data_IF_379919280690
#
_entry.id   IF_379919280690
#
_cell.length_a   1.000
_cell.length_b   1.000
_cell.length_c   1.000
_cell.angle_alpha   90.00
_cell.angle_beta   90.00
_cell.angle_gamma   90.00
#
_symmetry.space_group_name_H-M   'P 1'
#
loop_
_entity.id
_entity.type
_entity.pdbx_description
1 polymer ?
#
# COMPACT_ATOMS: atom_id res chain seq x y z
N UNK A 1 25.93 47.02 -7.12
CA UNK A 1 26.45 45.99 -6.96
C UNK A 1 25.10 45.03 -7.85
N UNK A 2 24.07 44.84 -8.01
CA UNK A 2 23.51 43.57 -8.42
C UNK A 2 23.61 44.17 -9.72
N UNK A 3 23.45 45.33 -10.52
CA UNK A 3 23.40 45.71 -11.90
C UNK A 3 24.21 44.99 -12.70
N UNK A 4 25.79 45.08 -11.81
CA UNK A 4 27.06 44.44 -12.61
C UNK A 4 26.81 43.42 -12.70
N UNK A 5 26.20 42.55 -11.65
CA UNK A 5 26.49 41.47 -11.70
C UNK A 5 25.03 40.27 -13.03
N UNK A 6 24.05 41.27 -13.21
CA UNK A 6 23.16 41.06 -14.48
C UNK A 6 23.72 41.04 -15.68
N UNK A 7 24.75 42.02 -15.78
CA UNK A 7 25.43 42.58 -17.06
C UNK A 7 26.49 41.76 -17.49
N UNK A 8 27.09 40.45 -16.20
CA UNK A 8 27.80 39.90 -17.12
C UNK A 8 27.11 38.22 -17.76
N UNK A 9 27.35 37.97 -19.09
CA UNK A 9 26.30 36.66 -19.26
C UNK A 9 27.06 35.65 -19.08
N UNK A 10 28.08 35.59 -18.96
CA UNK A 10 28.87 34.08 -18.01
C UNK A 10 28.00 33.75 -16.52
N UNK A 11 27.86 35.03 -16.12
CA UNK A 11 27.22 34.96 -14.57
C UNK A 11 25.53 34.89 -14.54
N UNK A 12 25.22 35.31 -15.72
CA UNK A 12 23.82 35.09 -16.00
C UNK A 12 23.89 33.50 -16.35
N UNK A 13 24.17 33.06 -17.39
CA UNK A 13 24.21 31.87 -17.80
C UNK A 13 24.34 30.83 -16.59
N UNK A 14 25.12 30.78 -15.46
CA UNK A 14 25.72 29.70 -14.60
C UNK A 14 24.24 29.85 -13.95
N UNK A 15 23.81 31.42 -13.32
CA UNK A 15 22.30 31.58 -12.37
C UNK A 15 21.04 30.64 -13.20
N UNK A 16 21.03 30.94 -14.48
CA UNK A 16 20.16 30.17 -15.40
C UNK A 16 19.92 28.63 -15.19
N UNK A 17 20.98 27.79 -15.28
CA UNK A 17 21.94 26.51 -15.08
C UNK A 17 21.31 26.30 -13.54
N UNK A 18 21.61 26.84 -12.96
CA UNK A 18 21.66 26.39 -10.86
C UNK A 18 19.82 26.61 -11.18
N UNK A 19 19.08 27.38 -11.21
CA UNK A 19 17.76 27.68 -11.17
C UNK A 19 16.91 26.44 -11.67
N UNK A 20 17.55 26.16 -13.23
CA UNK A 20 17.00 25.21 -13.87
C UNK A 20 17.08 23.80 -13.21
N UNK A 21 18.26 23.43 -12.17
CA UNK A 21 18.80 22.38 -11.96
C UNK A 21 17.79 22.17 -10.73
N UNK A 22 17.67 23.25 -10.03
CA UNK A 22 16.95 24.00 -8.51
C UNK A 22 15.59 23.14 -8.96
N UNK A 23 14.88 24.08 -9.87
CA UNK A 23 13.53 23.87 -10.14
C UNK A 23 13.26 22.41 -10.63
N UNK A 24 13.75 21.36 -11.36
CA UNK A 24 14.31 19.98 -11.45
C UNK A 24 14.32 19.54 -10.49
N UNK A 25 14.77 19.32 -9.49
CA UNK A 25 14.80 18.54 -8.28
C UNK A 25 13.44 19.03 -7.06
N UNK A 26 13.42 20.01 -7.27
CA UNK A 26 12.12 20.64 -6.74
C UNK A 26 10.42 19.64 -7.22
N UNK A 27 10.37 19.49 -8.36
CA UNK A 27 9.37 19.28 -9.39
C UNK A 27 9.19 17.97 -9.18
N UNK A 28 10.77 17.36 -8.99
CA UNK A 28 10.72 15.91 -8.97
C UNK A 28 10.40 15.11 -7.69
N UNK A 29 11.13 16.07 -6.58
CA UNK A 29 10.39 15.59 -5.12
C UNK A 29 8.80 16.06 -4.64
N UNK A 30 8.69 16.56 -4.79
CA UNK A 30 7.19 17.04 -5.27
C UNK A 30 6.22 16.40 -6.06
N UNK A 31 6.84 15.49 -7.00
CA UNK A 31 5.77 14.59 -8.03
C UNK A 31 6.02 13.05 -7.34
N UNK A 32 7.67 12.87 -6.37
CA UNK A 32 7.64 11.29 -5.91
C UNK A 32 6.67 11.92 -4.49
N UNK A 33 6.58 12.75 -3.77
CA UNK A 33 5.70 13.12 -2.62
C UNK A 33 4.29 12.83 -2.99
N UNK A 34 3.90 13.61 -3.71
CA UNK A 34 2.26 13.80 -4.46
C UNK A 34 2.10 11.94 -4.79
N UNK A 35 2.68 11.49 -5.53
CA UNK A 35 2.39 10.10 -6.10
C UNK A 35 2.43 9.12 -4.67
N UNK A 36 3.46 8.99 -3.82
CA UNK A 36 3.30 8.17 -2.64
C UNK A 36 2.03 8.61 -2.07
N UNK A 37 1.80 9.59 -2.10
CA UNK A 37 0.37 10.05 -0.96
C UNK A 37 -0.33 9.49 -1.39
N UNK A 38 -0.66 9.10 -2.85
CA UNK A 38 -1.79 8.57 -3.72
C UNK A 38 -1.92 7.24 -3.27
N UNK A 39 -0.74 6.44 -3.76
CA UNK A 39 -0.13 5.39 -3.46
C UNK A 39 -0.74 4.68 -2.17
N UNK A 40 -0.42 5.14 -0.88
CA UNK A 40 -0.78 4.93 0.42
C UNK A 40 -2.18 4.75 0.64
N UNK A 41 -2.58 6.05 0.09
CA UNK A 41 -3.90 6.24 0.46
C UNK A 41 -5.32 5.23 -0.33
N UNK A 42 -4.48 4.85 -1.61
CA UNK A 42 -5.16 4.13 -2.69
C UNK A 42 -4.68 2.46 -2.17
N UNK A 43 -3.74 2.16 -1.51
CA UNK A 43 -3.51 0.84 -0.72
C UNK A 43 -4.44 0.95 0.40
N UNK A 44 -5.09 1.81 1.22
CA UNK A 44 -5.32 1.86 2.57
C UNK A 44 -7.01 2.05 2.28
N UNK A 45 -7.30 1.97 0.94
CA UNK A 45 -8.78 2.47 0.89
C UNK A 45 -9.30 0.71 0.92
N UNK A 46 -10.98 1.66 1.36
CA UNK A 46 -11.75 0.07 1.65
C UNK A 46 -11.77 -0.89 0.18
N UNK A 47 -11.90 -0.15 -0.81
CA UNK A 47 -12.08 -0.95 -2.09
C UNK A 47 -10.99 -1.97 -2.18
N UNK A 48 -9.30 -1.44 -1.82
CA UNK A 48 -8.32 -2.45 -1.79
C UNK A 48 -8.19 -3.25 -0.55
N UNK A 49 -8.51 -2.86 0.44
CA UNK A 49 -9.23 -4.05 1.98
C UNK A 49 -9.85 -4.91 1.16
N UNK A 50 -11.08 -4.74 0.48
CA UNK A 50 -12.01 -5.89 -0.21
C UNK A 50 -11.39 -6.66 -1.22
N UNK A 51 -10.47 -5.89 -1.85
CA UNK A 51 -9.39 -7.19 -3.17
C UNK A 51 -8.75 -7.65 -3.00
N UNK A 52 -8.14 -7.54 -1.22
CA UNK A 52 -7.04 -7.95 -0.71
C UNK A 52 -7.72 -9.41 -0.46
N UNK A 53 -9.06 -9.01 0.19
CA UNK A 53 -9.72 -10.59 1.10
C UNK A 53 -10.30 -11.14 0.28
N UNK A 54 -10.56 -10.66 -1.01
CA UNK A 54 -11.14 -11.67 -2.20
C UNK A 54 -10.14 -12.21 -3.29
N UNK A 55 -9.07 -11.93 -2.71
CA UNK A 55 -7.62 -12.56 -2.98
C UNK A 55 -7.13 -13.96 -2.56
N UNK A 56 -7.86 -14.05 -1.46
CA UNK A 56 -7.77 -14.98 -0.32
C UNK A 56 -7.99 -16.25 -1.20
N UNK A 57 -7.68 -16.68 -1.98
CA UNK A 57 -8.39 -18.36 -2.75
C UNK A 57 -7.83 -19.47 -1.41
N UNK A 58 -8.63 -19.92 -0.81
CA UNK A 58 -8.59 -21.36 -0.25
C UNK A 58 -7.98 -22.36 -1.00
N UNK A 59 -7.83 -22.08 -2.37
CA UNK A 59 -7.15 -23.26 -3.09
C UNK A 59 -5.92 -22.79 -3.78
N UNK A 60 -5.27 -22.20 -2.79
CA UNK A 60 -3.65 -22.06 -3.39
C UNK A 60 -2.89 -23.21 -3.92
N UNK A 61 -2.35 -23.10 -4.55
CA UNK A 61 -1.11 -24.22 -5.25
C UNK A 61 -0.32 -25.05 -4.14
N UNK A 62 0.34 -23.45 -3.18
CA UNK A 62 1.69 -23.93 -2.37
C UNK A 62 1.06 -24.13 -0.78
N UNK A 63 0.13 -23.02 -0.20
CA UNK A 63 -0.61 -23.27 1.12
C UNK A 63 -1.93 -22.60 1.16
N UNK A 64 -2.53 -23.70 1.80
CA UNK A 64 -4.29 -23.00 1.46
C UNK A 64 -4.49 -22.10 2.96
N UNK A 65 -5.35 -21.34 3.31
CA UNK A 65 -5.27 -20.21 4.50
C UNK A 65 -6.03 -21.46 5.64
N UNK A 66 -6.45 -22.45 5.55
CA UNK A 66 -6.94 -23.56 6.49
C UNK A 66 -5.72 -24.06 6.43
N UNK A 67 -4.48 -24.80 5.27
CA UNK A 67 -3.53 -25.37 6.38
C UNK A 67 -2.54 -24.41 7.13
N UNK A 68 -2.39 -22.96 6.77
CA UNK A 68 -1.72 -22.27 7.24
C UNK A 68 -1.99 -21.79 8.67
N UNK A 69 -3.79 -21.75 8.75
CA UNK A 69 -4.46 -21.61 10.07
C UNK A 69 -3.92 -22.80 11.14
N UNK A 70 -4.20 -23.95 11.00
CA UNK A 70 -4.20 -25.46 11.37
C UNK A 70 -2.50 -25.01 11.77
N UNK A 71 -1.57 -25.36 10.92
CA UNK A 71 0.03 -25.04 11.22
C UNK A 71 0.56 -24.09 12.73
N UNK A 72 -0.32 -22.86 12.30
CA UNK A 72 -0.20 -22.20 13.60
C UNK A 72 -1.21 -22.67 14.91
N UNK A 73 -2.00 -23.20 15.11
CA UNK A 73 -2.55 -23.20 15.71
C UNK A 73 -1.75 -24.81 16.29
N UNK A 74 -1.04 -26.04 15.61
CA UNK A 74 -0.43 -26.64 15.93
C UNK A 74 1.23 -26.38 16.64
N UNK A 75 1.60 -25.40 16.26
CA UNK A 75 2.64 -24.63 16.54
C UNK A 75 2.80 -23.98 17.92
N UNK A 76 1.72 -23.70 18.36
CA UNK A 76 0.99 -22.68 19.84
C UNK A 76 0.32 -23.36 20.75
N UNK A 77 -0.20 -24.59 20.22
CA UNK A 77 -1.09 -25.55 21.08
C UNK A 77 -0.26 -26.97 21.30
N UNK A 78 -0.57 -27.29 22.25
CA UNK A 78 -0.33 -28.81 22.56
C UNK A 78 -1.72 -29.58 22.13
N UNK A 79 -0.80 -30.74 21.17
CA UNK A 79 -1.78 -31.54 20.88
C UNK A 79 -3.01 -32.38 21.12
N UNK A 80 -2.48 -32.48 22.53
CA UNK A 80 -4.00 -32.62 23.68
C UNK A 80 -4.88 -31.65 23.39
N UNK A 81 -5.21 -30.60 23.53
CA UNK A 81 -5.81 -29.33 23.29
C UNK A 81 -6.56 -29.54 21.82
N UNK A 82 -6.00 -29.51 20.87
CA UNK A 82 -6.30 -29.55 19.27
C UNK A 82 -7.04 -31.07 19.10
N UNK A 83 -6.93 -31.89 19.71
CA UNK A 83 -7.49 -33.36 19.18
C UNK A 83 -9.01 -33.01 20.71
N UNK A 84 -8.72 -32.41 21.96
CA UNK A 84 -9.86 -32.33 22.86
C UNK A 84 -11.62 -31.13 22.30
N UNK A 85 -10.48 -29.74 21.41
CA UNK A 85 -11.18 -29.12 20.46
C UNK A 85 -11.62 -29.37 19.26
N UNK A 86 -11.07 -30.77 18.61
CA UNK A 86 -11.49 -31.68 17.41
C UNK A 86 -10.82 -30.43 16.34
N UNK A 87 -10.10 -29.65 16.50
CA UNK A 87 -9.32 -29.01 15.49
C UNK A 87 -8.54 -29.48 14.52
N UNK A 88 -9.19 -29.91 13.34
CA UNK A 88 -8.42 -30.57 12.25
C UNK A 88 -8.31 -29.30 10.96
N UNK A 89 -7.40 -29.88 10.13
CA UNK A 89 -7.42 -28.58 8.96
C UNK A 89 -8.86 -28.63 8.45
N UNK A 90 -9.66 -30.04 8.43
CA UNK A 90 -10.47 -30.15 7.59
C UNK A 90 -11.70 -29.43 8.40
N UNK A 91 -11.58 -29.30 9.79
CA UNK A 91 -12.59 -28.35 10.33
C UNK A 91 -12.01 -27.00 10.69
N UNK A 92 -11.37 -26.53 10.20
CA UNK A 92 -11.01 -25.22 9.83
C UNK A 92 -11.50 -24.51 8.25
N UNK A 93 -10.94 -25.45 7.45
CA UNK A 93 -11.49 -25.67 6.12
C UNK A 93 -13.15 -25.39 6.02
N UNK A 94 -13.52 -26.27 6.85
CA UNK A 94 -14.99 -25.98 6.80
C UNK A 94 -15.58 -24.76 7.80
N UNK A 95 -14.97 -24.58 8.52
CA UNK A 95 -15.60 -23.04 9.22
C UNK A 95 -15.26 -21.92 7.97
N UNK A 96 -14.42 -21.90 7.41
CA UNK A 96 -13.94 -20.72 6.80
C UNK A 96 -15.25 -20.91 5.68
N UNK A 97 -15.20 -22.15 4.75
CA UNK A 97 -16.33 -22.17 3.98
C UNK A 97 -17.84 -21.89 4.33
N UNK A 98 -18.18 -22.21 5.74
CA UNK A 98 -19.26 -22.28 5.94
C UNK A 98 -19.50 -20.87 6.73
N UNK A 99 -19.29 -20.04 7.34
CA UNK A 99 -18.93 -18.71 7.74
C UNK A 99 -18.28 -17.37 7.42
N UNK A 100 -19.36 -16.38 8.04
CA UNK A 100 -18.75 -15.45 7.50
C UNK A 100 -17.69 -14.90 7.44
N UNK A 101 -16.54 -15.61 7.81
CA UNK A 101 -14.93 -15.13 8.04
C UNK A 101 -14.36 -14.12 7.47
N UNK A 102 -14.80 -14.47 5.90
CA UNK A 102 -13.43 -13.54 5.39
C UNK A 102 -14.93 -12.16 4.92
N UNK A 103 -16.26 -11.83 5.39
CA UNK A 103 -16.32 -10.87 5.02
C UNK A 103 -16.06 -10.42 6.86
N UNK A 104 -15.59 -11.06 8.13
CA UNK A 104 -15.35 -10.16 9.45
C UNK A 104 -13.93 -9.63 9.22
N UNK A 105 -12.93 -10.88 8.66
CA UNK A 105 -11.92 -10.24 7.75
C UNK A 105 -11.32 -9.05 7.03
N UNK A 106 -12.54 -9.10 5.98
CA UNK A 106 -12.79 -7.59 5.15
C UNK A 106 -12.62 -6.46 6.20
N UNK A 107 -13.92 -6.79 7.05
CA UNK A 107 -14.40 -5.52 7.70
C UNK A 107 -13.43 -4.99 8.74
N UNK A 108 -12.90 -5.86 9.31
CA UNK A 108 -11.78 -5.50 10.34
C UNK A 108 -10.23 -4.91 9.58
N UNK A 109 -9.91 -5.16 8.53
CA UNK A 109 -8.98 -4.94 7.27
C UNK A 109 -9.36 -3.14 7.15
N UNK A 110 -10.50 -3.06 6.71
CA UNK A 110 -11.24 -1.57 6.30
C UNK A 110 -10.95 -1.01 7.96
N UNK A 111 -11.61 -1.51 9.07
CA UNK A 111 -11.46 -0.44 10.09
C UNK A 111 -10.07 0.04 10.54
N UNK A 112 -8.98 -1.14 10.74
CA UNK A 112 -7.72 -0.82 10.88
C UNK A 112 -7.40 0.39 10.00
N UNK A 113 -7.38 0.13 8.25
CA UNK A 113 -7.04 1.37 7.25
C UNK A 113 -7.61 2.39 7.61
N UNK A 114 -8.91 2.69 8.13
CA UNK A 114 -9.50 3.66 8.10
C UNK A 114 -9.11 4.45 9.24
N UNK A 115 -8.50 3.54 10.57
CA UNK A 115 -7.64 4.39 11.95
C UNK A 115 -6.85 4.73 11.75
N UNK A 116 -6.03 3.94 10.54
CA UNK A 116 -4.78 4.25 9.95
C UNK A 116 -4.25 5.82 9.23
N UNK A 117 -5.88 5.95 8.74
CA UNK A 117 -6.16 7.43 7.47
C UNK A 117 -6.47 8.66 7.84
N UNK A 118 -7.56 8.12 9.20
CA UNK A 118 -8.39 8.84 9.56
C UNK A 118 -8.67 9.05 10.73
N UNK A 119 -7.75 8.48 11.80
CA UNK A 119 -8.19 7.98 13.67
C UNK A 119 -9.64 8.33 13.76
N UNK A 120 -10.01 7.27 13.90
CA UNK A 120 -11.31 7.12 13.93
C UNK A 120 -11.29 6.08 14.97
N UNK A 121 -10.10 5.36 15.50
CA UNK A 121 -10.35 4.72 16.64
C UNK A 121 -11.25 3.54 16.49
N UNK A 122 -11.46 2.75 15.52
CA UNK A 122 -11.98 1.90 15.22
C UNK A 122 -11.21 0.42 14.69
N UNK A 123 -9.77 0.69 14.73
CA UNK A 123 -8.78 -0.01 14.16
C UNK A 123 -8.33 -0.85 15.56
N UNK A 124 -9.47 -1.73 15.85
CA UNK A 124 -9.13 -2.44 17.54
C UNK A 124 -9.19 -3.77 16.80
N UNK A 125 -8.83 -5.31 17.58
CA UNK A 125 -9.27 -6.45 17.48
C UNK A 125 -9.38 -6.73 18.87
N UNK A 126 -10.49 -7.39 19.05
CA UNK A 126 -10.65 -7.62 20.82
C UNK A 126 -11.44 -9.34 20.74
N UNK A 127 -10.71 -9.53 22.00
CA UNK A 127 -11.01 -11.14 22.18
C UNK A 127 -13.04 -11.12 22.09
N UNK A 128 -13.55 -9.77 22.72
CA UNK A 128 -14.86 -10.22 22.45
C UNK A 128 -15.46 -9.82 21.21
N UNK A 129 -15.19 -9.05 20.27
CA UNK A 129 -15.44 -8.99 18.64
C UNK A 129 -14.82 -10.49 18.35
N UNK A 130 -13.81 -11.45 18.90
CA UNK A 130 -13.65 -12.81 17.96
C UNK A 130 -14.78 -13.70 18.65
N UNK A 131 -14.75 -13.53 20.26
CA UNK A 131 -16.00 -13.87 20.48
C UNK A 131 -17.68 -14.11 19.97
N UNK A 132 -17.55 -12.88 19.66
CA UNK A 132 -18.68 -12.80 19.31
C UNK A 132 -19.20 -13.17 17.85
N UNK A 133 -18.15 -13.02 17.26
CA UNK A 133 -17.82 -14.19 15.81
C UNK A 133 -18.29 -15.10 16.25
N UNK A 134 -17.76 -15.83 17.05
CA UNK A 134 -17.82 -17.41 17.34
C UNK A 134 -19.29 -17.67 17.93
N UNK A 135 -19.79 -17.31 18.58
CA UNK A 135 -21.19 -16.99 18.89
C UNK A 135 -22.29 -17.50 17.75
N UNK A 136 -21.59 -16.20 16.97
CA UNK A 136 -22.62 -15.72 15.83
C UNK A 136 -22.70 -17.35 15.36
N UNK A 137 -21.45 -18.08 14.91
CA UNK A 137 -21.63 -18.90 13.75
C UNK A 137 -21.43 -20.34 14.61
N UNK A 138 -22.27 -19.97 15.86
CA UNK A 138 -22.16 -21.51 16.62
C UNK A 138 -22.37 -23.17 15.88
N UNK A 139 -23.49 -22.65 14.70
CA UNK A 139 -23.64 -24.12 14.18
C UNK A 139 -23.01 -24.15 13.22
N UNK A 140 -22.48 -23.60 12.33
CA UNK A 140 -21.60 -24.02 11.59
C UNK A 140 -20.02 -24.62 12.22
N UNK A 141 -19.40 -23.98 13.21
CA UNK A 141 -18.78 -24.09 14.09
C UNK A 141 -18.90 -25.64 14.58
N UNK A 142 -19.94 -25.79 15.07
CA UNK A 142 -20.14 -27.12 15.56
C UNK A 142 -20.59 -28.67 14.21
N UNK A 143 -21.08 -27.88 13.38
CA UNK A 143 -21.31 -28.77 12.28
C UNK A 143 -20.04 -29.44 11.63
N UNK A 144 -18.89 -28.33 11.63
CA UNK A 144 -17.70 -28.13 11.13
C UNK A 144 -16.85 -29.61 12.16
N UNK A 145 -16.48 -29.11 13.14
CA UNK A 145 -16.06 -30.07 14.12
C UNK A 145 -16.51 -31.13 15.09
N UNK A 146 -18.00 -31.37 14.79
CA UNK A 146 -18.78 -32.57 15.11
C UNK A 146 -19.15 -32.52 16.49
N UNK A 147 -18.54 -31.21 17.30
CA UNK A 147 -18.96 -30.82 18.64
C UNK A 147 -20.52 -29.74 18.62
N UNK A 148 -21.08 -30.09 19.47
CA UNK A 148 -22.31 -29.16 20.07
C UNK A 148 -21.92 -28.61 21.34
N UNK A 149 -22.22 -27.45 21.31
CA UNK A 149 -21.76 -26.82 22.54
C UNK A 149 -23.21 -26.48 23.87
N UNK A 150 -22.45 -26.72 24.49
CA UNK A 150 -23.59 -26.74 25.59
C UNK A 150 -23.88 -25.01 26.75
N UNK A 151 -25.42 -24.71 26.76
CA UNK A 151 -25.89 -23.96 26.84
C UNK A 151 -24.52 -22.66 27.93
N UNK A 152 -24.03 -21.89 28.33
CA UNK A 152 -23.24 -21.69 28.72
C UNK A 152 -21.22 -21.92 28.96
N UNK A 153 -20.94 -23.00 27.56
CA UNK A 153 -19.93 -22.84 27.40
C UNK A 153 -18.88 -21.67 27.06
N UNK A 154 -19.80 -21.17 26.12
CA UNK A 154 -19.28 -19.84 25.22
C UNK A 154 -18.97 -18.99 26.37
N UNK A 155 -19.69 -18.56 27.55
CA UNK A 155 -19.01 -17.81 28.49
C UNK A 155 -18.02 -17.94 29.22
N UNK A 156 -17.68 -19.53 29.44
CA UNK A 156 -16.82 -20.10 29.99
C UNK A 156 -15.28 -20.05 28.63
N UNK A 157 -15.75 -19.99 27.71
CA UNK A 157 -14.58 -19.95 26.60
C UNK A 157 -14.24 -18.18 26.35
N UNK A 158 -15.14 -17.70 26.89
CA UNK A 158 -14.90 -15.73 26.63
C UNK A 158 -13.93 -15.76 27.71
N UNK A 159 -14.44 -15.63 28.97
CA UNK A 159 -13.63 -15.90 30.21
C UNK A 159 -12.46 -16.29 30.47
N UNK A 160 -12.26 -17.57 29.45
CA UNK A 160 -10.69 -18.19 29.40
C UNK A 160 -9.93 -17.13 28.37
N UNK A 161 -10.72 -16.66 27.15
CA UNK A 161 -9.91 -15.68 26.18
C UNK A 161 -9.59 -14.40 26.70
N UNK A 162 -10.39 -14.49 27.18
CA UNK A 162 -10.41 -12.89 28.01
C UNK A 162 -8.71 -13.07 29.17
N UNK A 163 -8.94 -13.61 30.33
CA UNK A 163 -7.60 -14.04 30.80
C UNK A 163 -6.09 -14.38 30.23
N UNK A 164 -6.52 -15.24 28.93
CA UNK A 164 -5.15 -15.67 28.50
C UNK A 164 -4.45 -14.23 27.84
N UNK A 165 -5.31 -12.92 27.51
CA UNK A 165 -4.68 -12.03 26.21
C UNK A 165 -4.28 -12.18 25.21
N UNK A 166 -4.75 -13.40 24.66
CA UNK A 166 -4.49 -13.93 23.15
C UNK A 166 -4.42 -13.01 22.17
N UNK A 167 -5.50 -11.74 22.46
CA UNK A 167 -5.89 -10.85 21.25
C UNK A 167 -5.64 -9.36 21.90
N UNK A 168 -4.68 -9.05 22.85
CA UNK A 168 -4.45 -8.23 23.30
C UNK A 168 -4.40 -6.65 22.87
N UNK A 169 -5.61 -5.94 22.49
CA UNK A 169 -5.91 -4.91 21.74
C UNK A 169 -4.71 -4.67 20.52
N UNK A 170 -5.03 -5.77 19.74
CA UNK A 170 -4.29 -5.15 18.27
C UNK A 170 -4.89 -4.44 17.85
N UNK A 171 -4.15 -2.77 18.01
CA UNK A 171 -4.58 -1.68 17.11
C UNK A 171 -3.66 -1.65 16.08
N UNK A 172 -4.67 -0.67 15.45
CA UNK A 172 -3.45 -0.33 13.86
C UNK A 172 -2.41 0.60 14.53
N UNK A 173 -2.22 1.28 15.63
CA UNK A 173 -1.03 1.85 15.97
C UNK A 173 -0.22 0.90 16.40
N UNK A 174 -0.47 -0.06 17.19
CA UNK A 174 0.56 -1.56 17.83
C UNK A 174 1.13 -2.24 16.59
N UNK A 175 0.06 -2.28 15.20
CA UNK A 175 0.69 -3.18 14.13
C UNK A 175 1.64 -1.79 13.74
N UNK A 176 1.69 -0.93 13.19
CA UNK A 176 2.35 -0.13 12.68
C UNK A 176 3.62 0.10 13.42
N UNK A 177 3.53 0.25 14.63
CA UNK A 177 4.98 0.03 15.60
C UNK A 177 5.63 -1.51 15.64
N UNK A 178 5.40 -2.17 15.19
CA UNK A 178 5.74 -3.80 14.97
C UNK A 178 6.36 -3.77 13.74
N UNK A 179 5.86 -3.23 12.70
CA UNK A 179 6.80 -2.86 11.14
C UNK A 179 7.34 -1.55 11.30
N UNK A 180 7.44 -0.56 12.51
CA UNK A 180 8.87 0.13 12.44
C UNK A 180 8.37 1.38 11.83
N UNK A 181 7.06 1.69 11.53
CA UNK A 181 6.69 2.81 10.89
C UNK A 181 5.17 3.71 11.79
N UNK A 182 5.72 5.07 12.46
CA UNK A 182 4.67 5.57 13.48
C UNK A 182 3.14 5.59 12.82
N UNK A 183 2.43 5.07 12.82
CA UNK A 183 0.75 5.57 12.27
C UNK A 183 0.72 6.49 11.58
N UNK A 184 1.10 8.02 13.00
CA UNK A 184 1.11 8.93 12.18
C UNK A 184 2.20 9.56 11.08
N UNK A 185 3.33 8.84 10.59
CA UNK A 185 3.68 9.52 9.41
C UNK A 185 2.79 8.92 8.45
N UNK A 186 2.61 8.01 8.30
CA UNK A 186 1.53 7.11 7.18
C UNK A 186 0.25 7.83 6.96
N UNK A 187 -0.18 8.39 8.24
CA UNK A 187 -1.40 9.48 8.32
C UNK A 187 -1.03 10.69 7.61
N UNK A 188 0.06 11.20 7.74
CA UNK A 188 0.99 12.72 7.10
C UNK A 188 0.98 12.41 5.88
N UNK A 189 1.11 11.04 5.52
CA UNK A 189 2.16 10.43 4.59
C UNK A 189 1.11 10.69 3.58
N UNK A 190 -0.25 9.86 3.67
CA UNK A 190 -1.70 9.78 3.05
C UNK A 190 -2.74 11.08 2.86
N UNK A 191 -2.94 12.00 3.62
CA UNK A 191 -3.14 12.98 4.02
C UNK A 191 -3.44 13.43 2.58
N UNK A 192 -5.26 14.09 2.17
CA UNK A 192 -4.81 14.39 0.64
C UNK A 192 -4.26 16.23 0.94
N UNK A 193 -4.10 16.86 1.62
CA UNK A 193 -3.03 18.07 1.93
C UNK A 193 -1.88 18.01 1.16
N UNK A 194 -1.48 16.77 1.64
CA UNK A 194 0.03 16.01 1.39
C UNK A 194 0.14 16.02 -0.54
N UNK A 195 -0.51 15.44 -1.04
CA UNK A 195 -1.20 15.10 -1.99
C UNK A 195 -1.10 16.70 -3.13
N UNK A 196 -2.50 17.35 -2.86
CA UNK A 196 -2.43 18.46 -3.56
C UNK A 196 -1.40 19.57 -3.09
N UNK A 197 -0.57 19.52 -2.16
CA UNK A 197 0.64 20.91 -1.61
C UNK A 197 1.86 20.28 -2.87
N UNK A 198 1.71 19.12 -2.57
CA UNK A 198 3.12 18.00 -3.94
C UNK A 198 2.75 18.93 -5.17
N UNK A 199 1.35 18.34 -5.67
CA UNK A 199 0.82 19.11 -7.14
C UNK A 199 1.11 20.53 -7.06
N UNK A 200 0.82 20.82 -5.91
CA UNK A 200 0.87 22.44 -6.40
C UNK A 200 2.47 23.24 -6.32
N UNK A 201 3.29 22.39 -5.98
CA UNK A 201 4.91 22.73 -5.63
C UNK A 201 5.28 22.30 -7.06
N UNK A 202 4.91 21.58 -7.30
CA UNK A 202 5.19 20.68 -8.95
C UNK A 202 4.50 21.92 -9.86
N UNK A 203 3.67 22.15 -10.20
CA UNK A 203 2.87 22.72 -10.94
C UNK A 203 3.54 23.92 -10.69
N UNK A 204 4.39 25.29 -9.97
CA UNK A 204 4.53 26.06 -9.70
C UNK A 204 6.45 26.00 -10.30
N UNK A 205 6.65 25.07 -9.83
CA UNK A 205 8.47 24.19 -10.35
C UNK A 205 8.17 24.43 -11.76
N UNK A 206 7.50 23.68 -12.36
CA UNK A 206 7.10 23.11 -13.78
C UNK A 206 7.03 24.44 -14.52
N UNK A 207 6.09 25.84 -14.15
CA UNK A 207 6.12 27.26 -14.35
C UNK A 207 7.49 28.25 -14.48
N UNK A 208 8.26 27.85 -13.20
CA UNK A 208 9.36 28.47 -13.54
C UNK A 208 10.27 27.88 -14.20
N UNK A 209 10.15 26.61 -14.66
CA UNK A 209 11.12 26.14 -15.65
C UNK A 209 10.86 26.21 -16.99
N UNK A 210 9.40 26.53 -17.55
CA UNK A 210 8.96 27.03 -18.39
C UNK A 210 9.49 28.46 -18.71
N UNK A 211 9.30 29.62 -17.34
CA UNK A 211 10.02 30.77 -17.70
C UNK A 211 11.49 31.42 -17.85
N UNK A 212 12.31 30.16 -16.92
CA UNK A 212 13.23 30.19 -16.77
C UNK A 212 13.93 29.46 -18.95
N UNK A 213 12.97 28.96 -18.88
CA UNK A 213 13.37 28.46 -20.57
C UNK A 213 12.16 29.02 -21.60
N UNK A 214 12.03 30.47 -21.77
CA UNK A 214 11.13 30.62 -22.48
C UNK A 214 11.48 30.85 -23.92
N UNK A 215 12.46 30.47 -24.43
CA UNK A 215 13.28 30.84 -25.32
C UNK A 215 13.60 29.39 -26.23
N UNK A 216 13.38 28.09 -25.42
CA UNK A 216 13.72 26.91 -25.92
C UNK A 216 12.26 26.14 -25.08
N UNK A 217 11.32 25.87 -25.51
CA UNK A 217 10.23 25.79 -24.54
C UNK A 217 9.94 23.96 -24.85
N UNK A 218 10.97 23.50 -25.83
CA UNK A 218 10.64 22.16 -25.96
C UNK A 218 11.27 21.81 -24.95
N UNK A 219 12.87 22.56 -24.78
CA UNK A 219 13.75 22.07 -23.34
C UNK A 219 12.93 22.21 -22.16
N UNK A 220 11.94 22.93 -21.73
CA UNK A 220 11.14 22.33 -20.93
C UNK A 220 9.80 21.04 -20.97
N UNK A 221 9.67 21.30 -22.00
CA UNK A 221 8.84 20.07 -21.74
C UNK A 221 9.66 18.57 -21.74
N UNK A 222 10.84 18.66 -22.55
CA UNK A 222 11.40 17.32 -22.32
C UNK A 222 12.20 17.14 -20.75
N UNK A 223 12.77 18.31 -20.38
CA UNK A 223 12.84 17.52 -18.74
C UNK A 223 11.48 17.84 -17.15
N UNK A 224 10.19 17.68 -18.13
CA UNK A 224 9.47 17.49 -17.52
C UNK A 224 8.77 16.17 -17.43
N UNK A 225 8.97 16.27 -19.24
CA UNK A 225 8.65 14.03 -19.48
C UNK A 225 9.84 13.52 -18.84
N UNK A 226 11.09 13.76 -18.54
CA UNK A 226 12.22 13.52 -17.54
C UNK A 226 11.69 13.08 -16.77
N UNK A 227 11.43 13.81 -15.87
CA UNK A 227 10.79 14.04 -14.44
C UNK A 227 9.84 12.55 -14.41
N UNK A 228 8.77 13.01 -14.80
CA UNK A 228 8.15 11.54 -14.66
C UNK A 228 8.37 10.26 -15.73
N UNK A 229 9.00 10.07 -16.24
CA UNK A 229 9.94 9.03 -16.39
C UNK A 229 10.79 8.42 -15.50
N UNK A 230 11.68 9.52 -14.63
CA UNK A 230 12.45 9.31 -13.47
C UNK A 230 11.33 8.71 -12.22
N UNK A 231 10.12 9.51 -12.41
CA UNK A 231 9.32 8.86 -11.27
C UNK A 231 8.34 7.60 -11.34
N UNK A 232 8.41 7.36 -12.67
CA UNK A 232 7.45 6.40 -13.04
C UNK A 232 8.68 5.21 -13.08
N UNK A 233 9.64 4.85 -13.48
CA UNK A 233 10.64 3.75 -13.53
C UNK A 233 10.98 3.60 -11.74
N UNK A 234 10.92 4.47 -11.22
CA UNK A 234 11.21 4.10 -9.65
C UNK A 234 10.05 3.52 -9.13
N UNK A 235 9.26 3.98 -9.35
CA UNK A 235 7.65 3.59 -8.59
C UNK A 235 7.56 1.46 -9.20
N UNK A 236 8.09 1.72 -10.89
CA UNK A 236 7.88 0.15 -11.23
C UNK A 236 9.24 -0.26 -10.56
N UNK A 237 10.36 -0.09 -10.46
CA UNK A 237 11.33 -0.54 -9.62
C UNK A 237 10.37 -0.91 -7.62
N UNK A 238 10.17 0.08 -7.16
CA UNK A 238 9.50 -0.64 -5.85
C UNK A 238 8.36 -1.56 -5.90
N UNK A 239 7.82 -1.35 -6.93
CA UNK A 239 6.95 -3.00 -7.33
C UNK A 239 7.60 -3.78 -7.02
N UNK A 240 8.74 -4.03 -7.98
CA UNK A 240 9.92 -5.74 -7.84
C UNK A 240 10.11 -5.79 -6.34
N UNK A 241 10.58 -4.84 -5.61
CA UNK A 241 11.18 -4.52 -4.33
C UNK A 241 10.25 -5.01 -3.43
N UNK A 242 9.06 -4.21 -3.04
CA UNK A 242 8.03 -5.13 -2.64
C UNK A 242 7.32 -6.27 -2.87
N UNK A 243 7.28 -6.92 -3.71
CA UNK A 243 7.01 -8.17 -4.10
C UNK A 243 8.25 -8.88 -3.55
N UNK A 244 9.64 -8.49 -3.81
CA UNK A 244 10.50 -9.71 -2.89
C UNK A 244 10.19 -9.80 -1.86
N UNK A 245 10.13 -8.57 -0.70
CA UNK A 245 9.52 -8.66 0.49
C UNK A 245 8.64 -9.45 0.75
N UNK A 246 7.48 -9.07 0.25
CA UNK A 246 6.55 -10.36 0.25
C UNK A 246 7.23 -11.81 0.54
N UNK A 247 7.42 -11.84 -0.74
CA UNK A 247 7.97 -13.17 -0.45
C UNK A 247 9.20 -13.43 0.66
N UNK A 248 10.14 -12.57 1.15
CA UNK A 248 11.18 -13.04 2.26
C UNK A 248 10.06 -12.87 2.96
N UNK A 249 9.45 -12.16 3.43
CA UNK A 249 8.23 -12.58 4.56
C UNK A 249 7.39 -13.48 4.67
N UNK A 250 6.58 -13.83 3.58
CA UNK A 250 6.21 -15.32 3.09
C UNK A 250 7.40 -16.66 4.14
N UNK A 251 8.27 -16.71 3.44
CA UNK A 251 9.19 -17.38 4.17
C UNK A 251 9.53 -17.90 4.89
N UNK A 252 9.49 -16.26 6.06
CA UNK A 252 9.70 -16.51 7.64
C UNK A 252 8.64 -17.03 8.73
N UNK A 253 7.59 -16.68 7.88
CA UNK A 253 6.43 -17.21 8.71
C UNK A 253 5.73 -18.19 8.04
N UNK A 254 6.19 -19.16 7.23
CA UNK A 254 5.98 -20.39 7.05
C UNK A 254 4.66 -20.20 5.53
N UNK A 255 4.17 -19.02 5.83
CA UNK A 255 2.90 -18.95 4.97
C UNK A 255 3.94 -19.08 3.25
N UNK A 256 2.94 -19.78 2.31
CA UNK A 256 3.11 -20.07 1.12
C UNK A 256 3.21 -18.78 0.31
N UNK A 257 4.38 -18.66 -0.63
CA UNK A 257 4.67 -17.22 -1.57
C UNK A 257 3.20 -16.72 -2.45
N UNK A 258 2.63 -17.79 -3.18
CA UNK A 258 1.37 -17.89 -3.30
C UNK A 258 0.31 -16.82 -3.21
N UNK A 259 -0.20 -17.64 -1.88
CA UNK A 259 -0.74 -16.80 -1.18
C UNK A 259 -0.40 -15.44 -0.42
N UNK A 260 0.79 -15.21 0.02
CA UNK A 260 1.29 -13.72 0.48
C UNK A 260 1.92 -12.87 -1.26
N UNK A 261 1.46 -13.86 -2.04
CA UNK A 261 1.93 -13.07 -3.53
C UNK A 261 0.21 -12.52 -3.99
N UNK A 262 -0.81 -13.40 -3.76
CA UNK A 262 -2.09 -13.00 -4.04
C UNK A 262 -2.20 -11.85 -2.71
N UNK A 263 -2.45 -11.76 -1.58
CA UNK A 263 -2.57 -10.76 -0.46
C UNK A 263 -1.98 -9.30 -0.79
N UNK A 264 -0.54 -9.40 -1.22
CA UNK A 264 -0.28 -8.44 -1.75
C UNK A 264 -0.41 -7.70 -3.52
N UNK A 265 -0.81 -8.71 -3.98
CA UNK A 265 -1.27 -8.05 -5.52
C UNK A 265 -2.24 -6.82 -5.64
N UNK A 266 -3.19 -6.45 -4.94
CA UNK A 266 -3.87 -5.51 -4.93
C UNK A 266 -2.93 -4.41 -5.05
N UNK A 267 -2.18 -3.94 -4.00
CA UNK A 267 -1.10 -2.89 -3.56
C UNK A 267 -0.30 -2.62 -4.72
N UNK A 268 0.36 -4.28 -5.14
CA UNK A 268 1.44 -4.44 -6.02
C UNK A 268 0.87 -3.49 -7.50
N UNK A 269 -0.28 -3.87 -7.89
CA UNK A 269 -0.94 -3.34 -8.92
C UNK A 269 -1.26 -1.89 -8.65
N UNK A 270 -1.54 -1.51 -7.60
CA UNK A 270 -1.71 0.09 -7.73
C UNK A 270 -0.25 0.69 -7.81
N UNK A 271 0.60 0.21 -6.92
CA UNK A 271 2.37 0.79 -7.27
C UNK A 271 2.47 0.77 -8.97
N UNK A 272 2.27 -0.79 -9.44
CA UNK A 272 2.45 -0.41 -11.05
C UNK A 272 1.72 0.36 -11.74
N UNK A 273 1.02 0.36 -11.67
CA UNK A 273 -0.38 1.33 -12.34
C UNK A 273 0.14 2.70 -12.28
N UNK A 274 0.81 3.61 -11.07
CA UNK A 274 1.15 4.95 -11.21
C UNK A 274 2.21 4.81 -11.85
N UNK A 275 3.20 3.72 -11.90
CA UNK A 275 4.26 3.62 -11.85
C UNK A 275 4.35 4.21 -13.88
N UNK A 276 3.91 2.83 -14.12
CA UNK A 276 3.26 2.50 -15.46
C UNK A 276 2.61 4.25 -16.19
N UNK A 277 1.39 4.58 -16.07
CA UNK A 277 1.05 5.63 -16.42
C UNK A 277 2.25 6.85 -16.43
N UNK A 278 3.10 7.26 -15.31
CA UNK A 278 3.77 8.31 -15.45
C UNK A 278 5.27 8.11 -16.13
N UNK A 279 5.52 7.41 -16.08
CA UNK A 279 6.68 6.81 -17.71
C UNK A 279 5.79 7.29 -18.63
N UNK A 280 4.71 6.31 -19.47
CA UNK A 280 4.10 6.67 -20.55
C UNK A 280 3.99 7.63 -20.83
N UNK A 281 3.29 8.92 -19.85
CA UNK A 281 3.15 10.64 -19.72
C UNK A 281 4.69 10.88 -19.99
N UNK A 282 5.66 10.43 -19.10
CA UNK A 282 7.03 11.14 -19.45
C UNK A 282 7.98 10.76 -21.17
N UNK A 283 7.28 9.63 -21.51
CA UNK A 283 7.57 9.29 -23.08
C UNK A 283 7.10 10.32 -24.18
N UNK A 284 5.82 10.08 -23.91
CA UNK A 284 4.87 11.27 -24.86
C UNK A 284 5.47 12.59 -24.70
N UNK A 285 5.63 13.08 -23.57
CA UNK A 285 5.70 14.53 -23.53
C UNK A 285 7.49 14.61 -24.12
N UNK A 286 8.68 13.54 -23.81
CA UNK A 286 9.97 13.95 -24.47
C UNK A 286 9.66 14.04 -26.20
N UNK A 287 8.64 12.47 -26.74
CA UNK A 287 8.45 12.90 -28.00
C UNK A 287 7.94 13.81 -28.89
N UNK A 288 6.90 14.43 -28.23
CA UNK A 288 6.66 15.58 -27.96
C UNK A 288 7.31 16.94 -28.24
N UNK A 289 8.32 16.76 -27.35
CA UNK A 289 9.15 17.92 -27.25
C UNK A 289 10.36 17.49 -28.23
N UNK A 290 10.60 16.36 -28.82
CA UNK A 290 11.81 16.31 -29.87
C UNK A 290 10.82 16.19 -31.54
N UNK A 291 9.56 16.10 -31.47
CA UNK A 291 8.69 16.47 -33.00
C UNK A 291 8.87 18.37 -32.82
N UNK A 292 8.68 18.94 -31.96
CA UNK A 292 8.71 20.40 -31.53
C UNK A 292 9.75 20.81 -31.90
N UNK A 293 10.93 20.69 -32.09
CA UNK A 293 12.45 20.75 -32.04
C UNK A 293 12.87 20.40 -33.60
N UNK A 294 12.29 19.60 -34.05
CA UNK A 294 12.10 18.60 -35.46
C UNK A 294 11.28 19.82 -36.59
N UNK A 295 10.44 20.41 -36.24
CA UNK A 295 9.37 21.19 -36.85
C UNK A 295 10.39 22.37 -36.63
N UNK A 296 10.52 23.08 -36.04
CA UNK A 296 11.15 23.90 -35.64
C UNK A 296 12.39 24.42 -36.46
N UNK A 297 13.27 23.31 -36.41
CA UNK A 297 14.26 23.09 -37.39
C UNK A 297 14.49 23.32 -39.12
N UNK A 298 13.10 22.73 -39.13
CA UNK A 298 13.04 22.57 -40.86
C UNK A 298 12.38 23.86 -41.30
N UNK A 299 11.67 24.32 -40.02
CA UNK A 299 11.06 26.10 -40.81
C UNK A 299 11.84 27.17 -41.04
N UNK A 300 13.58 26.69 -39.95
CA UNK A 300 14.63 27.78 -39.45
C UNK A 300 15.48 28.19 -41.05
N UNK A 301 14.92 26.40 -41.79
CA UNK A 301 15.76 26.16 -42.99
C UNK A 301 15.20 26.85 -43.83
N UNK A 302 14.35 27.01 -44.49
CA UNK A 302 13.66 27.98 -45.40
C UNK A 302 13.40 30.01 -44.99
#
# INVERSE_FOLDING_TARGET
MVDKIFKNEKIRHTLCTIANVLTFLIALVALIVSITSMVVRSSLSEKTMKDIVATIDVNSEDTTIDEWIYMYFESHYDSEYLIEFMVTQEAVASVLDNTDFTSFVADKLIDYSQDILYNTGTGVFSSDEFMDFIEANELAISEATGRYYIPGEFDIMREYFLTMDMFDDITASAICRKIGVPVEKIRLIAAEKTTTIGFVIMGIALALMFALNYKKKHSAISRSGAIAITVGALYIIIRYIFTAICEGVAHRIGMGASLVNNIASPVTSIIGTHGFILAGIGIALVLSAIGVEALIRHFSKE
#
